data_IF_803171909995
#
_entry.id   IF_803171909995
#
_cell.length_a   1.000
_cell.length_b   1.000
_cell.length_c   1.000
_cell.angle_alpha   90.00
_cell.angle_beta   90.00
_cell.angle_gamma   90.00
#
_symmetry.space_group_name_H-M   'P 1'
#
loop_
_entity.id
_entity.type
_entity.pdbx_description
1 polymer ?
#
# COMPACT_ATOMS: atom_id res chain seq x y z
N UNK A 1 16.58 26.06 -3.96
CA UNK A 1 16.83 25.17 -5.51
C UNK A 1 18.17 25.52 -5.46
N UNK A 2 19.30 26.39 -5.88
CA UNK A 2 20.31 26.00 -6.30
C UNK A 2 21.67 25.30 -5.43
N UNK A 3 21.07 25.10 -4.03
CA UNK A 3 21.69 25.06 -2.59
C UNK A 3 21.67 23.08 -2.67
N UNK A 4 20.57 22.61 -2.95
CA UNK A 4 19.71 21.59 -2.85
C UNK A 4 20.43 20.64 -4.36
N UNK A 5 20.13 21.91 -5.37
CA UNK A 5 20.59 21.29 -6.60
C UNK A 5 22.42 20.64 -6.45
N UNK A 6 23.30 21.97 -5.80
CA UNK A 6 24.54 21.31 -5.90
C UNK A 6 24.91 20.67 -4.60
N UNK A 7 24.06 20.36 -3.87
CA UNK A 7 24.20 18.85 -2.78
C UNK A 7 23.98 17.76 -3.83
N UNK A 8 23.15 17.84 -4.92
CA UNK A 8 22.66 16.23 -5.32
C UNK A 8 23.57 16.28 -6.24
N UNK A 9 24.47 17.62 -7.27
CA UNK A 9 25.51 17.70 -7.84
C UNK A 9 26.44 16.64 -7.39
N UNK A 10 27.14 17.18 -5.94
CA UNK A 10 28.37 16.66 -5.29
C UNK A 10 27.90 15.01 -4.74
N UNK A 11 26.83 14.44 -4.74
CA UNK A 11 26.42 13.20 -3.80
C UNK A 11 26.32 12.53 -5.55
N UNK A 12 25.83 13.36 -6.50
CA UNK A 12 26.25 12.27 -8.09
C UNK A 12 27.56 12.00 -8.16
N UNK A 13 28.61 12.66 -8.02
CA UNK A 13 29.64 12.32 -8.37
C UNK A 13 30.17 11.19 -7.52
N UNK A 14 29.80 10.86 -6.36
CA UNK A 14 30.21 9.80 -5.28
C UNK A 14 30.14 8.34 -6.46
N UNK A 15 31.24 7.58 -5.85
CA UNK A 15 31.55 6.17 -6.60
C UNK A 15 31.14 5.30 -5.99
N UNK A 16 29.84 5.59 -5.39
CA UNK A 16 28.93 4.20 -4.85
C UNK A 16 27.75 4.40 -5.56
N UNK A 17 27.92 2.51 -5.98
CA UNK A 17 26.75 2.33 -7.29
C UNK A 17 25.44 2.59 -6.58
N UNK A 18 25.30 2.15 -5.50
CA UNK A 18 23.77 1.92 -4.67
C UNK A 18 23.51 3.38 -4.14
N UNK A 19 24.36 4.34 -4.05
CA UNK A 19 24.16 5.73 -3.70
C UNK A 19 23.84 6.39 -4.68
N UNK A 20 24.46 6.02 -6.13
CA UNK A 20 24.17 6.39 -7.31
C UNK A 20 22.71 6.22 -7.41
N UNK A 21 22.08 4.93 -7.05
CA UNK A 21 20.97 4.54 -8.04
C UNK A 21 19.86 4.91 -7.02
N UNK A 22 20.04 4.80 -5.59
CA UNK A 22 18.86 5.74 -5.29
C UNK A 22 19.15 7.34 -5.20
N UNK A 23 19.75 7.68 -5.31
CA UNK A 23 19.79 8.80 -6.01
C UNK A 23 18.82 9.63 -7.47
N UNK A 24 19.01 8.80 -8.12
CA UNK A 24 18.27 8.29 -9.26
C UNK A 24 16.80 8.16 -8.96
N UNK A 25 16.52 7.07 -8.88
CA UNK A 25 15.07 6.74 -8.48
C UNK A 25 14.69 7.77 -7.44
N UNK A 26 15.08 8.60 -6.70
CA UNK A 26 14.55 9.40 -6.03
C UNK A 26 14.13 10.86 -7.08
N UNK A 27 15.06 11.27 -7.68
CA UNK A 27 14.65 11.96 -8.79
C UNK A 27 14.28 11.52 -9.52
N UNK A 28 13.72 10.43 -10.53
CA UNK A 28 12.80 9.74 -10.99
C UNK A 28 10.99 9.87 -10.95
N UNK A 29 11.08 9.61 -8.94
CA UNK A 29 9.82 9.88 -8.68
C UNK A 29 9.41 11.10 -8.67
N UNK A 30 10.45 11.72 -8.17
CA UNK A 30 9.82 13.73 -8.49
C UNK A 30 9.60 13.95 -9.88
N UNK A 31 9.87 13.39 -10.96
CA UNK A 31 9.62 13.70 -12.10
C UNK A 31 8.15 13.12 -12.56
N UNK A 32 8.44 11.78 -11.89
CA UNK A 32 6.98 11.14 -13.09
C UNK A 32 6.19 10.85 -11.76
N UNK A 33 6.21 11.46 -10.64
CA UNK A 33 4.88 11.07 -9.42
C UNK A 33 4.98 12.46 -8.85
N UNK A 34 5.09 13.63 -9.86
CA UNK A 34 5.15 14.56 -8.90
C UNK A 34 3.76 15.33 -10.07
N UNK A 35 2.49 16.15 -8.81
CA UNK A 35 1.32 16.45 -10.44
C UNK A 35 1.77 17.88 -10.45
N UNK A 36 2.95 18.57 -10.24
CA UNK A 36 3.16 19.77 -10.87
C UNK A 36 4.14 20.21 -12.10
N UNK A 37 3.79 20.16 -13.02
CA UNK A 37 4.18 20.07 -14.46
C UNK A 37 6.01 21.03 -13.94
N UNK A 38 6.20 22.03 -13.43
CA UNK A 38 7.05 23.32 -13.12
C UNK A 38 8.24 22.07 -12.01
N UNK A 39 7.75 21.53 -11.07
CA UNK A 39 8.92 20.65 -10.54
C UNK A 39 9.30 19.62 -11.48
N UNK A 40 8.15 18.87 -11.38
CA UNK A 40 8.86 17.82 -12.58
C UNK A 40 9.98 17.94 -13.76
N UNK A 41 9.37 19.17 -14.17
CA UNK A 41 10.60 19.32 -15.48
C UNK A 41 11.62 19.87 -14.58
N UNK A 42 12.03 21.13 -13.76
CA UNK A 42 12.99 21.01 -12.88
C UNK A 42 14.02 19.95 -12.35
N UNK A 43 13.31 19.03 -12.05
CA UNK A 43 13.87 17.63 -11.50
C UNK A 43 14.60 16.65 -12.84
N UNK A 44 13.90 17.16 -14.37
CA UNK A 44 14.04 16.75 -15.40
C UNK A 44 15.56 17.26 -16.04
N UNK A 45 15.63 18.27 -15.84
CA UNK A 45 16.74 19.15 -16.06
C UNK A 45 18.04 18.72 -15.52
N UNK A 46 17.91 18.43 -14.13
CA UNK A 46 18.59 18.17 -13.49
C UNK A 46 19.15 16.37 -13.90
N UNK A 47 18.24 15.66 -14.18
CA UNK A 47 18.29 14.25 -14.68
C UNK A 47 19.15 14.49 -15.47
N UNK A 48 19.04 14.75 -17.05
CA UNK A 48 19.12 14.82 -17.98
C UNK A 48 20.61 15.65 -18.47
N UNK A 49 20.87 15.97 -16.73
CA UNK A 49 22.73 16.29 -16.81
C UNK A 49 23.96 15.10 -16.37
N UNK A 50 22.84 14.44 -15.44
CA UNK A 50 23.84 12.53 -14.76
C UNK A 50 23.46 11.71 -15.88
N UNK A 51 22.02 11.11 -16.33
CA UNK A 51 21.22 10.47 -16.43
C UNK A 51 20.90 10.05 -18.49
N UNK A 52 20.97 9.38 -18.96
CA UNK A 52 19.94 9.36 -20.30
C UNK A 52 18.85 9.78 -20.41
N UNK A 53 18.26 10.89 -21.06
CA UNK A 53 16.72 11.10 -21.09
C UNK A 53 15.48 10.07 -21.93
N UNK A 54 16.54 9.17 -22.51
CA UNK A 54 15.65 8.23 -23.21
C UNK A 54 14.55 6.92 -22.13
N UNK A 55 15.48 7.07 -20.90
CA UNK A 55 14.56 6.39 -19.44
C UNK A 55 13.23 7.11 -18.82
N UNK A 56 13.59 8.02 -19.27
CA UNK A 56 11.95 8.98 -18.52
C UNK A 56 10.56 8.41 -19.18
N UNK A 57 9.98 7.87 -18.52
CA UNK A 57 8.68 7.58 -18.68
C UNK A 57 8.12 6.65 -17.52
N UNK A 58 6.74 7.11 -17.64
CA UNK A 58 5.89 7.20 -15.92
C UNK A 58 5.82 5.35 -15.89
N UNK A 59 6.05 5.42 -15.02
CA UNK A 59 5.93 3.91 -14.65
C UNK A 59 5.03 2.91 -15.32
N UNK A 60 5.17 1.54 -15.20
CA UNK A 60 3.69 0.91 -15.75
C UNK A 60 3.08 0.74 -14.38
N UNK A 61 1.68 0.81 -14.22
CA UNK A 61 1.25 0.97 -13.00
C UNK A 61 0.46 -0.58 -13.30
N UNK A 62 0.31 -1.37 -13.91
CA UNK A 62 -0.38 -3.13 -14.57
C UNK A 62 0.16 -3.47 -15.56
N UNK A 63 0.59 -4.92 -15.17
CA UNK A 63 0.62 -5.79 -16.34
C UNK A 63 -0.30 -5.98 -17.52
N UNK A 64 -1.37 -6.19 -17.33
CA UNK A 64 -2.54 -6.19 -17.94
C UNK A 64 -3.07 -5.13 -18.48
N UNK A 65 -2.92 -3.79 -17.83
CA UNK A 65 -3.45 -2.59 -18.86
C UNK A 65 -2.30 -1.65 -19.05
N UNK A 66 -2.46 -0.71 -20.06
CA UNK A 66 -1.87 0.15 -20.14
C UNK A 66 -1.90 1.33 -19.72
N UNK A 67 -1.09 2.13 -19.93
CA UNK A 67 -0.72 3.34 -18.99
C UNK A 67 -1.94 4.60 -19.62
N UNK A 68 -1.74 4.42 -20.77
CA UNK A 68 -3.03 4.98 -21.69
C UNK A 68 -4.50 4.94 -20.88
N UNK A 69 -4.78 3.86 -20.74
CA UNK A 69 -6.27 3.88 -19.99
C UNK A 69 -6.16 4.43 -18.38
N UNK A 70 -5.19 4.51 -17.77
CA UNK A 70 -4.94 4.74 -16.50
C UNK A 70 -4.88 6.68 -16.08
N UNK A 71 -5.55 7.17 -15.37
CA UNK A 71 -5.24 8.91 -14.85
C UNK A 71 -3.67 8.78 -14.82
N UNK A 72 -2.81 9.82 -15.95
CA UNK A 72 -1.81 10.06 -15.28
C UNK A 72 -1.39 10.63 -14.20
N UNK A 73 -0.46 10.68 -13.85
CA UNK A 73 -0.41 11.88 -12.43
C UNK A 73 -0.34 13.54 -12.76
N UNK A 74 0.08 13.82 -13.67
CA UNK A 74 -0.24 15.01 -14.43
C UNK A 74 -1.49 15.30 -14.90
N UNK A 75 -2.86 14.44 -14.94
CA UNK A 75 -4.10 14.97 -15.68
C UNK A 75 -4.64 14.91 -13.73
N UNK A 76 -4.16 13.96 -13.39
CA UNK A 76 -4.91 13.82 -11.70
C UNK A 76 -4.04 15.07 -10.90
N UNK A 77 -3.24 15.75 -11.25
CA UNK A 77 -2.71 17.49 -10.94
C UNK A 77 -3.28 18.35 -11.09
N UNK A 78 -3.64 18.51 -12.21
CA UNK A 78 -4.65 19.28 -13.05
C UNK A 78 -5.74 19.40 -12.13
N UNK A 79 -6.82 18.29 -11.82
CA UNK A 79 -7.71 17.81 -10.40
C UNK A 79 -7.48 18.26 -9.39
N UNK A 80 -6.45 18.23 -9.07
CA UNK A 80 -5.90 18.93 -7.43
C UNK A 80 -5.79 20.03 -7.42
N UNK A 81 -5.57 21.43 -8.77
CA UNK A 81 -4.81 22.58 -8.34
C UNK A 81 -5.40 23.37 -9.48
N UNK A 82 -5.99 22.84 -10.12
CA UNK A 82 -6.65 24.01 -11.19
C UNK A 82 -8.11 24.32 -11.05
N UNK A 83 -8.41 25.03 -10.27
CA UNK A 83 -9.93 25.79 -9.96
C UNK A 83 -10.79 26.57 -11.19
N UNK A 84 -9.82 26.71 -12.18
CA UNK A 84 -10.63 27.38 -13.67
C UNK A 84 -11.44 26.62 -14.68
N UNK A 85 -11.00 25.07 -14.18
CA UNK A 85 -11.17 24.40 -15.38
C UNK A 85 -12.16 23.38 -15.30
N UNK A 86 -13.42 23.82 -14.71
CA UNK A 86 -14.32 22.84 -13.90
C UNK A 86 -15.52 22.60 -14.92
N UNK A 87 -14.77 22.73 -16.43
CA UNK A 87 -15.08 22.23 -17.65
C UNK A 87 -15.58 20.41 -17.70
N UNK A 88 -16.49 19.63 -17.97
CA UNK A 88 -16.79 18.25 -18.20
C UNK A 88 -15.89 17.96 -18.84
N UNK A 89 -14.49 17.27 -18.18
CA UNK A 89 -13.42 16.58 -19.16
C UNK A 89 -13.62 15.43 -19.27
N UNK A 90 -13.92 14.96 -20.58
CA UNK A 90 -14.15 13.66 -20.67
C UNK A 90 -12.76 12.85 -20.73
N UNK A 91 -12.51 12.17 -19.42
CA UNK A 91 -11.77 11.49 -18.91
C UNK A 91 -11.18 10.65 -19.76
N UNK A 92 -10.02 10.46 -20.45
CA UNK A 92 -9.07 9.46 -21.49
C UNK A 92 -9.32 8.52 -20.36
N UNK A 93 -9.41 8.09 -19.22
CA UNK A 93 -9.51 6.99 -18.68
C UNK A 93 -10.92 6.13 -18.81
N UNK A 94 -11.13 4.90 -18.66
CA UNK A 94 -12.66 4.09 -18.47
C UNK A 94 -13.48 4.47 -17.29
N UNK A 95 -14.53 5.04 -17.07
CA UNK A 95 -14.92 5.41 -15.72
C UNK A 95 -16.16 4.62 -15.69
N UNK A 96 -16.37 3.70 -14.74
CA UNK A 96 -17.10 2.88 -14.71
C UNK A 96 -18.27 2.78 -14.06
N UNK A 97 -18.33 3.83 -12.43
CA UNK A 97 -18.86 4.08 -11.72
C UNK A 97 -19.12 5.37 -11.11
N UNK A 98 -19.72 6.33 -11.49
CA UNK A 98 -18.90 7.23 -11.07
C UNK A 98 -20.58 8.54 -10.86
N UNK A 99 -21.36 7.90 -9.39
CA UNK A 99 -21.75 9.20 -9.27
C UNK A 99 -21.50 10.66 -8.11
N UNK A 100 -19.98 10.33 -8.11
CA UNK A 100 -19.70 12.05 -7.45
C UNK A 100 -19.35 12.79 -8.10
N UNK A 101 -19.71 13.75 -7.28
CA UNK A 101 -19.31 15.44 -8.11
C UNK A 101 -18.08 15.46 -7.81
N UNK A 102 -17.58 16.58 -9.30
CA UNK A 102 -16.02 16.96 -9.54
C UNK A 102 -15.34 17.15 -8.12
N UNK A 103 -15.64 18.17 -7.24
CA UNK A 103 -15.43 18.60 -6.05
C UNK A 103 -15.11 17.62 -4.85
N UNK A 104 -16.06 16.49 -5.15
CA UNK A 104 -15.94 15.44 -4.17
C UNK A 104 -14.62 14.88 -4.48
N UNK A 105 -15.09 14.23 -5.59
CA UNK A 105 -13.52 13.38 -6.25
C UNK A 105 -12.14 14.11 -6.21
N UNK A 106 -12.20 15.50 -6.36
CA UNK A 106 -10.60 16.26 -6.17
C UNK A 106 -10.47 16.38 -4.49
N UNK A 107 -11.58 16.40 -3.51
CA UNK A 107 -11.33 16.37 -2.41
C UNK A 107 -10.61 14.72 -2.05
N UNK A 108 -10.91 13.58 -2.54
CA UNK A 108 -10.79 12.34 -2.46
C UNK A 108 -9.57 12.13 -3.15
N UNK A 109 -9.09 12.45 -3.93
CA UNK A 109 -7.71 12.72 -4.49
C UNK A 109 -6.59 12.90 -3.58
N UNK A 110 -7.22 14.17 -3.19
CA UNK A 110 -6.12 15.66 -2.68
C UNK A 110 -6.05 14.78 -0.94
N UNK A 111 -6.36 14.02 0.07
CA UNK A 111 -6.73 13.05 0.86
C UNK A 111 -5.79 12.15 0.71
N UNK A 112 -5.66 11.28 -0.57
CA UNK A 112 -4.99 10.15 -0.84
C UNK A 112 -3.46 10.96 -1.41
N UNK A 113 -3.42 12.13 -1.58
CA UNK A 113 -1.96 12.82 -1.91
C UNK A 113 -1.27 13.01 -0.87
N UNK A 114 -2.13 13.72 -0.03
CA UNK A 114 -1.46 14.17 1.42
C UNK A 114 -0.92 12.60 2.18
N UNK A 115 -1.76 12.09 2.33
CA UNK A 115 -1.66 10.85 2.99
C UNK A 115 -0.33 10.03 2.34
N UNK A 116 -0.16 9.87 1.34
CA UNK A 116 0.91 9.28 0.66
C UNK A 116 2.05 9.80 0.42
N UNK A 117 2.34 10.83 1.46
CA UNK A 117 3.48 11.31 1.33
C UNK A 117 3.60 12.34 -0.16
N UNK A 118 2.94 12.67 -0.63
CA UNK A 118 2.54 13.79 -1.81
C UNK A 118 2.53 13.10 -2.85
N UNK A 119 1.82 11.64 -3.35
CA UNK A 119 1.88 10.84 -4.22
C UNK A 119 0.52 10.44 -4.71
N UNK A 120 0.41 9.42 -5.56
CA UNK A 120 -0.90 9.02 -5.83
C UNK A 120 0.11 7.76 -5.96
N UNK A 121 -0.98 6.51 -5.42
CA UNK A 121 -0.16 5.15 -5.70
C UNK A 121 -0.88 4.57 -6.76
N UNK A 122 -0.37 3.29 -7.11
CA UNK A 122 -0.48 2.50 -8.57
C UNK A 122 -1.95 1.71 -8.01
N UNK A 123 -1.90 1.57 -7.37
CA UNK A 123 -3.92 1.11 -6.77
C UNK A 123 -4.66 1.95 -6.86
N UNK A 124 -4.49 3.45 -6.24
CA UNK A 124 -5.91 3.66 -5.87
C UNK A 124 -5.66 4.69 -7.39
N UNK A 125 -5.09 4.98 -8.18
CA UNK A 125 -5.14 5.15 -9.80
C UNK A 125 -5.95 4.43 -10.33
N UNK A 126 -5.54 2.75 -10.27
CA UNK A 126 -7.06 2.24 -10.78
C UNK A 126 -8.32 2.12 -10.68
N UNK A 127 -8.40 2.44 -9.05
CA UNK A 127 -9.28 2.89 -8.60
C UNK A 127 -10.14 3.87 -9.07
N UNK A 128 -9.65 4.90 -9.84
CA UNK A 128 -10.27 5.70 -9.92
C UNK A 128 -11.39 5.27 -11.92
N UNK A 129 -10.71 3.86 -11.94
CA UNK A 129 -12.23 3.80 -13.02
C UNK A 129 -13.51 3.54 -12.11
N UNK A 130 -13.58 3.42 -11.16
CA UNK A 130 -14.79 3.26 -10.05
C UNK A 130 -14.66 4.40 -8.82
N UNK A 131 -14.40 5.27 -9.37
CA UNK A 131 -15.02 7.05 -8.49
C UNK A 131 -15.70 6.62 -7.11
N UNK A 132 -16.82 6.01 -6.75
CA UNK A 132 -17.60 5.94 -5.44
C UNK A 132 -16.91 4.42 -4.80
N UNK A 133 -16.12 3.73 -5.54
CA UNK A 133 -15.91 2.69 -4.88
C UNK A 133 -14.09 3.16 -4.54
N UNK A 134 -13.67 3.92 -5.01
CA UNK A 134 -12.27 5.11 -4.12
C UNK A 134 -12.95 5.39 -3.12
N UNK A 135 -14.03 6.77 -3.29
CA UNK A 135 -14.54 7.18 -1.76
C UNK A 135 -14.48 6.17 -0.90
N UNK A 136 -15.27 5.06 -1.32
CA UNK A 136 -15.13 4.11 0.02
C UNK A 136 -14.01 3.36 0.58
N UNK A 137 -13.22 3.17 -0.38
CA UNK A 137 -12.18 2.30 0.31
C UNK A 137 -11.27 3.38 0.58
N UNK A 138 -10.48 4.90 0.39
CA UNK A 138 -10.06 5.83 0.95
C UNK A 138 -10.98 6.15 2.27
N UNK A 139 -12.30 6.60 2.63
CA UNK A 139 -12.49 6.42 3.98
C UNK A 139 -12.65 5.10 4.93
N UNK A 140 -12.56 4.24 4.28
CA UNK A 140 -12.25 2.95 5.25
C UNK A 140 -11.06 2.47 5.71
N UNK A 141 -10.03 3.01 4.81
CA UNK A 141 -9.00 2.91 4.97
C UNK A 141 -8.12 3.58 5.84
N UNK A 142 -8.48 5.15 5.81
CA UNK A 142 -8.40 6.27 7.10
C UNK A 142 -8.68 5.65 8.42
N UNK A 143 -10.05 4.89 8.14
CA UNK A 143 -10.59 5.01 9.56
C UNK A 143 -9.73 3.54 10.02
N UNK A 144 -9.64 2.93 9.27
CA UNK A 144 -8.54 1.69 9.74
C UNK A 144 -7.54 1.69 10.38
N UNK A 145 -6.92 2.54 9.25
CA UNK A 145 -5.15 2.85 10.07
C UNK A 145 -5.30 4.24 11.04
N UNK A 146 -6.08 5.33 10.45
CA UNK A 146 -5.59 6.35 11.30
C UNK A 146 -6.82 6.55 12.41
N UNK A 147 -8.27 6.21 12.10
CA UNK A 147 -9.27 6.11 13.32
C UNK A 147 -9.11 6.21 14.50
N UNK A 148 -9.87 6.29 15.77
CA UNK A 148 -9.51 5.81 16.58
C UNK A 148 -10.02 4.24 16.97
N UNK A 149 -9.06 3.56 18.36
CA UNK A 149 -9.45 1.98 17.70
C UNK A 149 -8.78 1.43 18.60
N UNK A 150 -9.00 0.32 19.30
CA UNK A 150 -8.69 -0.44 20.30
C UNK A 150 -6.96 -1.02 19.93
N UNK A 151 -6.62 -1.16 18.73
CA UNK A 151 -4.95 -1.90 18.62
C UNK A 151 -4.58 -0.75 18.06
N UNK A 152 -3.10 -0.49 18.52
CA UNK A 152 -2.19 0.64 18.07
C UNK A 152 -1.59 0.42 16.44
N UNK A 153 -1.22 1.51 15.84
CA UNK A 153 -1.40 1.95 14.41
C UNK A 153 -0.46 0.60 13.52
N UNK A 154 0.63 0.87 14.88
CA UNK A 154 1.98 -0.24 13.60
C UNK A 154 1.24 -1.31 13.86
N UNK A 155 0.77 -2.25 15.15
CA UNK A 155 -0.09 -3.87 15.35
C UNK A 155 -0.78 -3.86 14.32
N UNK A 156 -1.70 -2.52 13.73
CA UNK A 156 -2.77 -2.82 12.62
C UNK A 156 -1.88 -2.99 11.21
N UNK A 157 -1.51 -2.01 10.89
CA UNK A 157 -0.35 -2.08 9.51
C UNK A 157 0.09 -3.61 9.15
N UNK A 158 1.14 -4.40 10.58
CA UNK A 158 1.87 -5.74 10.51
C UNK A 158 0.65 -6.52 10.49
N UNK A 159 -1.06 -6.17 10.98
CA UNK A 159 -1.91 -7.57 10.97
C UNK A 159 -2.42 -7.13 9.15
N UNK A 160 -2.13 -6.13 8.45
CA UNK A 160 -2.54 -6.02 7.30
C UNK A 160 -1.27 -6.81 6.15
N UNK A 161 0.16 -6.30 6.79
CA UNK A 161 1.31 -7.38 6.50
C UNK A 161 0.83 -8.64 5.94
N UNK A 162 0.42 -9.30 7.81
CA UNK A 162 0.40 -10.83 7.66
C UNK A 162 -0.71 -11.19 6.63
N UNK A 163 -1.70 -10.58 5.97
CA UNK A 163 -3.26 -10.84 5.78
C UNK A 163 -2.20 -10.69 4.20
N UNK A 164 -1.77 -10.02 3.46
CA UNK A 164 -0.82 -9.73 1.68
C UNK A 164 0.35 -11.50 1.99
N UNK A 165 0.77 -11.32 2.94
CA UNK A 165 2.14 -12.60 2.59
C UNK A 165 0.88 -14.17 2.48
N UNK A 166 0.02 -13.72 2.88
CA UNK A 166 -0.95 -15.43 2.32
C UNK A 166 -0.59 -15.52 0.74
N UNK A 167 -1.02 -14.44 0.39
CA UNK A 167 -1.24 -14.65 -1.42
C UNK A 167 -0.26 -13.74 -2.29
N UNK A 168 1.20 -13.87 -1.93
CA UNK A 168 2.05 -13.51 -2.74
C UNK A 168 2.14 -12.34 -3.02
N UNK A 169 0.83 -11.58 -2.96
CA UNK A 169 1.06 -9.66 -3.04
C UNK A 169 2.10 -9.00 -2.52
N UNK A 170 3.29 -9.15 -3.52
CA UNK A 170 4.24 -8.31 -3.53
C UNK A 170 3.91 -6.55 -3.05
N UNK A 171 3.22 -5.94 -4.19
CA UNK A 171 2.87 -4.00 -4.15
C UNK A 171 1.85 -4.16 -3.01
N UNK A 172 1.00 -4.75 -2.15
CA UNK A 172 0.78 -4.69 -1.09
C UNK A 172 1.40 -4.86 0.14
N UNK A 173 2.24 -5.87 0.02
CA UNK A 173 3.26 -6.17 1.12
C UNK A 173 4.39 -5.50 1.42
N UNK A 174 5.31 -4.98 0.13
CA UNK A 174 6.20 -3.69 0.60
C UNK A 174 5.06 -2.24 0.75
N UNK A 175 4.14 -2.19 0.16
CA UNK A 175 3.60 -0.83 0.78
C UNK A 175 3.20 -0.68 2.16
N UNK A 176 2.94 -1.47 2.12
CA UNK A 176 2.17 -1.57 3.45
C UNK A 176 3.35 -1.94 4.92
N UNK A 177 4.47 -2.81 4.18
CA UNK A 177 5.48 -2.62 4.92
C UNK A 177 6.49 -1.02 4.88
N UNK A 178 6.46 0.03 3.69
CA UNK A 178 7.25 0.83 3.94
C UNK A 178 6.03 1.30 5.49
N UNK A 179 5.02 1.91 5.18
CA UNK A 179 4.08 2.24 5.87
C UNK A 179 4.10 1.78 7.60
N UNK A 180 4.35 0.48 7.85
CA UNK A 180 4.72 0.39 9.79
C UNK A 180 6.16 0.84 9.38
N UNK A 181 7.20 0.94 8.45
CA UNK A 181 8.23 1.60 8.89
C UNK A 181 8.12 2.92 9.43
N UNK A 182 7.53 3.82 8.34
CA UNK A 182 7.39 5.35 8.63
C UNK A 182 6.67 5.61 9.55
N UNK A 183 5.69 4.53 10.32
CA UNK A 183 5.54 4.85 11.35
C UNK A 183 5.62 4.50 12.96
N UNK A 184 7.24 4.29 12.56
CA UNK A 184 8.37 3.66 13.75
C UNK A 184 7.81 2.24 14.13
N UNK A 185 7.41 1.56 13.69
CA UNK A 185 7.36 0.08 13.26
C UNK A 185 8.85 -0.63 13.63
N UNK A 186 9.10 -2.18 14.11
CA UNK A 186 10.08 -2.39 14.35
C UNK A 186 10.17 -3.28 13.45
N UNK A 187 11.69 -2.71 12.51
CA UNK A 187 11.55 -3.70 11.60
C UNK A 187 11.89 -5.05 11.36
N UNK A 188 13.16 -5.26 12.89
CA UNK A 188 12.73 -6.46 12.84
C UNK A 188 11.34 -7.23 12.46
N UNK A 189 10.55 -7.05 12.87
CA UNK A 189 8.80 -7.78 12.52
C UNK A 189 8.71 -8.44 10.99
N UNK A 190 9.60 -7.24 10.57
CA UNK A 190 9.54 -7.44 8.81
C UNK A 190 10.97 -8.63 8.34
N UNK A 191 12.26 -8.13 8.98
CA UNK A 191 13.21 -8.89 8.88
C UNK A 191 12.87 -10.88 8.80
N UNK A 192 12.90 -10.33 10.94
CA UNK A 192 12.53 -11.87 11.03
C UNK A 192 11.60 -12.49 11.35
N UNK A 193 9.90 -12.09 10.44
CA UNK A 193 9.12 -12.28 10.64
C UNK A 193 8.43 -12.55 11.90
N UNK A 194 7.14 -12.85 12.00
CA UNK A 194 6.13 -13.36 13.37
C UNK A 194 6.61 -13.27 14.50
N UNK A 195 7.77 -14.36 14.35
CA UNK A 195 8.14 -14.84 16.00
C UNK A 195 8.53 -13.79 16.71
N UNK A 196 8.95 -12.26 15.65
CA UNK A 196 9.58 -11.09 16.92
C UNK A 196 8.55 -10.43 17.18
N UNK A 197 6.90 -10.37 16.71
CA UNK A 197 6.12 -10.13 17.00
C UNK A 197 5.64 -10.38 18.42
N UNK A 198 4.87 -9.41 18.82
CA UNK A 198 4.22 -9.52 20.59
C UNK A 198 3.49 -10.58 20.20
N UNK A 199 3.35 -11.40 21.25
CA UNK A 199 2.53 -12.71 21.76
C UNK A 199 1.63 -12.62 21.13
N UNK A 200 0.65 -11.54 21.44
CA UNK A 200 -0.45 -11.50 20.85
C UNK A 200 -1.16 -11.28 19.63
N UNK A 201 -0.26 -11.14 18.83
CA UNK A 201 0.10 -10.72 17.38
C UNK A 201 0.77 -12.21 16.64
N UNK A 202 1.05 -13.12 17.22
CA UNK A 202 1.96 -14.78 16.67
C UNK A 202 0.60 -15.06 16.51
N UNK A 203 -0.31 -15.13 17.22
CA UNK A 203 -1.92 -15.95 17.36
C UNK A 203 -2.84 -15.60 16.34
N UNK A 204 -2.42 -14.58 15.42
CA UNK A 204 -3.26 -14.24 14.34
C UNK A 204 -2.95 -15.27 13.26
N UNK A 205 -1.73 -15.55 13.08
CA UNK A 205 -0.87 -16.19 12.19
C UNK A 205 -1.82 -17.74 11.88
N UNK A 206 -2.28 -18.10 12.97
CA UNK A 206 -3.26 -19.73 12.33
C UNK A 206 -4.42 -19.23 12.07
N UNK A 207 -4.83 -18.21 12.21
CA UNK A 207 -6.62 -17.60 11.80
C UNK A 207 -6.15 -16.78 10.52
N UNK A 208 -5.75 -16.35 10.47
CA UNK A 208 -5.27 -15.38 9.19
C UNK A 208 -4.86 -16.73 7.95
N UNK A 209 -4.20 -17.74 8.37
CA UNK A 209 -4.02 -18.76 7.48
C UNK A 209 -5.47 -19.74 7.04
N UNK A 210 -6.08 -19.80 7.75
CA UNK A 210 -7.30 -20.37 8.07
C UNK A 210 -8.58 -19.56 6.96
N UNK A 211 -8.51 -18.01 7.58
CA UNK A 211 -9.62 -17.01 6.66
C UNK A 211 -9.39 -17.40 5.54
N UNK A 212 -7.97 -17.28 4.79
CA UNK A 212 -7.20 -17.22 3.47
C UNK A 212 -7.98 -17.87 3.11
N UNK A 213 -7.64 -19.19 3.44
CA UNK A 213 -7.73 -20.85 2.31
C UNK A 213 -8.57 -21.66 2.56
N UNK A 214 -9.50 -22.07 4.07
CA UNK A 214 -10.01 -22.92 4.46
C UNK A 214 -11.31 -22.39 5.33
N UNK A 215 -12.05 -20.91 5.21
CA UNK A 215 -12.65 -19.87 6.31
C UNK A 215 -13.84 -20.84 6.10
N UNK A 216 -14.56 -21.79 5.49
CA UNK A 216 -16.06 -23.16 5.60
C UNK A 216 -15.00 -23.93 7.24
N UNK A 217 -14.13 -23.99 7.65
CA UNK A 217 -13.74 -25.14 8.60
C UNK A 217 -14.40 -24.05 9.97
N UNK A 218 -14.48 -22.77 9.84
CA UNK A 218 -14.89 -21.71 10.69
C UNK A 218 -16.26 -22.46 11.27
N UNK A 219 -17.37 -22.92 10.02
CA UNK A 219 -18.38 -22.89 9.93
C UNK A 219 -19.17 -24.69 10.44
N UNK A 220 -18.31 -25.49 9.98
CA UNK A 220 -18.43 -27.06 10.08
C UNK A 220 -18.41 -27.57 11.49
N UNK A 221 -17.87 -26.46 12.24
CA UNK A 221 -17.99 -27.08 13.79
C UNK A 221 -18.44 -25.84 14.63
N UNK A 222 -20.22 -26.00 14.83
CA UNK A 222 -21.19 -25.25 15.56
C UNK A 222 -20.82 -24.55 16.43
N UNK A 223 -19.74 -24.87 17.27
CA UNK A 223 -19.45 -24.12 18.30
C UNK A 223 -18.18 -23.08 18.49
N UNK A 224 -18.60 -22.86 17.27
CA UNK A 224 -17.56 -21.47 16.79
C UNK A 224 -18.34 -20.84 16.24
N UNK A 225 -19.75 -20.88 16.08
CA UNK A 225 -20.20 -19.57 15.36
C UNK A 225 -21.48 -18.90 15.62
N UNK A 226 -21.84 -18.98 16.97
CA UNK A 226 -23.31 -18.78 17.17
C UNK A 226 -23.15 -17.06 17.92
N UNK A 227 -22.44 -16.47 17.57
CA UNK A 227 -23.14 -14.54 17.92
C UNK A 227 -22.42 -14.10 19.39
N UNK A 228 -22.44 -14.86 20.09
CA UNK A 228 -21.50 -15.47 21.60
C UNK A 228 -20.08 -15.82 21.17
N UNK A 229 -19.52 -15.65 20.50
CA UNK A 229 -18.50 -16.78 19.72
C UNK A 229 -17.43 -15.77 18.98
N UNK A 230 -17.30 -14.25 19.75
CA UNK A 230 -15.67 -14.04 20.05
C UNK A 230 -15.15 -14.54 21.49
N UNK A 231 -15.54 -16.10 21.40
CA UNK A 231 -14.58 -16.83 21.73
C UNK A 231 -14.26 -17.76 20.37
N UNK A 232 -13.02 -17.27 19.94
CA UNK A 232 -12.19 -18.03 19.40
C UNK A 232 -11.25 -19.07 19.81
N UNK A 233 -12.23 -19.84 19.88
CA UNK A 233 -11.37 -21.11 20.37
C UNK A 233 -10.40 -21.16 19.51
N UNK A 234 -9.06 -21.11 19.56
CA UNK A 234 -8.20 -22.49 20.33
C UNK A 234 -8.22 -23.71 18.90
N UNK A 235 -8.46 -23.73 18.53
CA UNK A 235 -8.38 -25.25 17.40
C UNK A 235 -7.12 -25.83 17.79
N UNK A 236 -5.87 -24.76 17.90
CA UNK A 236 -4.06 -25.70 17.86
C UNK A 236 -3.63 -25.97 19.47
N UNK A 237 -4.03 -24.85 20.44
CA UNK A 237 -4.05 -25.23 22.32
C UNK A 237 -4.69 -25.37 22.99
N UNK A 238 -5.23 -25.74 23.49
CA UNK A 238 -6.44 -25.37 24.96
C UNK A 238 -6.41 -24.30 25.87
N UNK A 239 -6.05 -22.58 25.16
CA UNK A 239 -6.46 -21.28 25.55
C UNK A 239 -6.53 -20.35 24.85
N UNK A 240 -8.34 -20.16 25.18
CA UNK A 240 -8.35 -18.33 24.01
C UNK A 240 -8.08 -17.57 24.00
N UNK A 241 -7.98 -16.52 22.86
CA UNK A 241 -7.68 -16.05 22.01
C UNK A 241 -7.56 -14.43 23.74
N UNK A 242 -8.86 -14.43 24.20
CA UNK A 242 -9.21 -13.68 25.40
C UNK A 242 -8.51 -14.20 26.29
N UNK A 243 -7.91 -15.27 26.76
CA UNK A 243 -6.60 -15.08 27.80
C UNK A 243 -5.29 -14.97 27.44
N UNK A 244 -5.16 -14.24 26.74
CA UNK A 244 -3.92 -13.62 25.83
C UNK A 244 -4.20 -11.83 25.92
N UNK A 245 -5.05 -11.74 26.21
CA UNK A 245 -5.54 -10.52 26.10
C UNK A 245 -6.31 -9.41 25.16
N UNK A 246 -6.64 -10.41 24.55
CA UNK A 246 -7.39 -10.11 23.19
C UNK A 246 -8.55 -9.53 23.30
N UNK A 247 -9.36 -8.17 23.34
CA UNK A 247 -10.75 -7.86 23.68
C UNK A 247 -12.04 -7.71 22.24
N UNK A 248 -13.39 -8.27 22.91
CA UNK A 248 -14.03 -8.65 21.45
C UNK A 248 -13.90 -7.75 20.33
N UNK A 249 -14.19 -6.22 20.66
CA UNK A 249 -13.62 -5.18 19.65
C UNK A 249 -12.09 -5.16 19.15
N UNK A 250 -10.97 -5.41 19.55
CA UNK A 250 -9.36 -5.69 19.02
C UNK A 250 -9.75 -6.90 18.20
N UNK A 251 -10.57 -8.12 18.60
CA UNK A 251 -10.41 -9.40 17.37
C UNK A 251 -11.31 -8.61 16.35
N UNK A 252 -12.37 -7.90 16.49
CA UNK A 252 -13.18 -7.36 15.34
C UNK A 252 -12.17 -7.08 14.40
N UNK A 253 -12.10 -6.01 14.73
CA UNK A 253 -11.10 -5.15 13.60
C UNK A 253 -9.76 -5.79 13.31
N UNK A 254 -9.08 -6.66 14.45
CA UNK A 254 -7.88 -7.33 13.00
C UNK A 254 -8.42 -8.22 12.47
N UNK A 255 -9.61 -9.43 12.39
CA UNK A 255 -10.23 -10.24 11.92
C UNK A 255 -10.44 -9.34 10.53
N UNK A 256 -11.35 -8.14 10.84
CA UNK A 256 -11.53 -7.12 9.68
C UNK A 256 -10.23 -6.33 8.66
N UNK A 257 -9.19 -6.26 9.40
CA UNK A 257 -7.77 -6.12 8.55
C UNK A 257 -7.91 -7.14 7.54
N UNK A 258 -7.90 -8.59 8.47
CA UNK A 258 -7.18 -9.49 7.37
C UNK A 258 -8.11 -9.85 6.05
N UNK A 259 -9.45 -10.03 6.06
CA UNK A 259 -10.16 -10.18 5.18
C UNK A 259 -10.37 -9.25 4.22
N UNK A 260 -9.73 -7.81 4.28
CA UNK A 260 -10.02 -6.70 3.78
C UNK A 260 -8.98 -7.07 2.82
N UNK A 261 -7.47 -7.34 3.53
CA UNK A 261 -6.43 -7.20 2.90
C UNK A 261 -5.94 -8.68 1.90
N UNK A 262 -6.73 -9.33 2.04
CA UNK A 262 -6.61 -11.24 1.71
C UNK A 262 -7.82 -10.52 0.54
N UNK A 263 -8.82 -9.85 0.45
CA UNK A 263 -9.88 -9.21 -0.87
C UNK A 263 -8.99 -8.34 -2.08
N UNK A 264 -8.06 -7.33 -1.40
CA UNK A 264 -7.14 -6.63 -1.97
C UNK A 264 -6.32 -6.99 -2.41
N UNK A 265 -5.51 -7.79 -2.04
CA UNK A 265 -4.47 -8.76 -2.37
C UNK A 265 -4.72 -9.37 -3.57
N UNK A 266 -6.39 -10.35 -4.01
CA UNK A 266 -6.21 -10.66 -4.80
C UNK A 266 -6.74 -10.01 -5.86
N UNK A 267 -7.29 -8.50 -5.73
CA UNK A 267 -7.86 -7.11 -6.77
C UNK A 267 -6.34 -7.15 -7.05
N UNK A 268 -5.26 -6.69 -6.35
CA UNK A 268 -4.19 -6.33 -6.76
C UNK A 268 -3.37 -7.32 -8.12
N UNK A 269 -3.38 -8.70 -7.13
CA UNK A 269 -2.94 -9.96 -8.57
C UNK A 269 -3.58 -10.01 -9.42
N UNK A 270 -4.88 -9.80 -9.25
CA UNK A 270 -6.11 -9.88 -10.59
C UNK A 270 -5.69 -8.76 -11.50
N UNK A 271 -5.54 -7.57 -10.85
CA UNK A 271 -5.26 -6.46 -12.02
C UNK A 271 -3.67 -6.33 -12.42
N UNK A 272 -2.66 -7.02 -11.64
CA UNK A 272 -1.27 -6.98 -11.86
C UNK A 272 -0.39 -6.07 -11.50
N UNK A 273 -0.96 -5.58 -10.70
CA UNK A 273 -0.36 -4.36 -9.76
C UNK A 273 1.25 -4.20 -9.58
N UNK A 274 2.06 -3.29 -10.54
CA UNK A 274 3.25 -3.06 -10.38
C UNK A 274 3.92 -2.58 -9.09
N UNK A 275 4.79 -3.03 -8.60
CA UNK A 275 5.29 -2.28 -7.67
C UNK A 275 6.20 -1.13 -7.88
N UNK A 276 6.02 0.16 -6.83
CA UNK A 276 6.41 1.56 -6.91
C UNK A 276 7.95 1.68 -7.05
N UNK A 277 8.53 2.68 -7.88
CA UNK A 277 9.77 2.65 -7.93
C UNK A 277 10.67 2.64 -6.75
N UNK A 278 10.24 3.25 -5.73
CA UNK A 278 11.11 3.01 -3.93
C UNK A 278 10.29 1.45 -3.69
N UNK A 279 9.51 1.19 -4.13
CA UNK A 279 9.20 -0.36 -3.42
C UNK A 279 10.21 -1.44 -4.45
N UNK A 280 10.45 -1.20 -5.80
CA UNK A 280 11.12 -2.12 -6.29
C UNK A 280 12.36 -2.67 -5.49
N UNK A 281 12.55 -3.88 -5.54
CA UNK A 281 13.78 -4.73 -4.58
C UNK A 281 14.73 -4.04 -5.49
N UNK A 282 15.97 -3.42 -5.01
CA UNK A 282 17.21 -4.00 -6.40
C UNK A 282 17.44 -5.18 -6.39
N UNK A 283 17.26 -5.40 -7.37
CA UNK A 283 17.50 -7.04 -8.05
C UNK A 283 18.71 -7.16 -7.18
N UNK A 284 19.65 -7.15 -6.55
CA UNK A 284 20.87 -7.73 -5.69
C UNK A 284 20.79 -7.40 -4.72
N UNK A 285 20.44 -7.70 -3.33
CA UNK A 285 21.05 -8.35 -2.13
C UNK A 285 19.75 -8.42 -1.23
N UNK A 286 19.33 -9.65 -0.92
CA UNK A 286 19.12 -10.10 0.61
C UNK A 286 18.24 -10.16 1.31
N UNK A 287 17.14 -9.03 1.03
CA UNK A 287 16.05 -8.95 1.89
C UNK A 287 15.06 -9.57 0.93
N UNK A 288 15.16 -11.05 1.47
CA UNK A 288 13.96 -11.85 0.80
C UNK A 288 12.73 -11.57 2.59
N UNK A 289 12.19 -10.61 2.36
CA UNK A 289 10.56 -10.66 3.11
C UNK A 289 10.51 -12.03 2.77
N UNK A 290 10.69 -13.18 3.86
CA UNK A 290 10.23 -14.44 3.89
C UNK A 290 8.48 -14.02 3.66
N UNK A 291 8.15 -14.31 2.39
CA UNK A 291 6.50 -14.91 2.86
C UNK A 291 6.33 -15.98 3.80
N UNK A 292 5.83 -15.85 5.18
CA UNK A 292 5.96 -16.32 5.92
C UNK A 292 5.03 -17.92 5.37
N UNK A 293 6.22 -18.72 5.54
CA UNK A 293 5.93 -20.12 5.16
C UNK A 293 5.34 -20.71 6.78
N UNK A 294 3.68 -20.55 6.39
CA UNK A 294 3.12 -20.96 7.19
C UNK A 294 2.77 -22.91 7.04
N UNK A 295 4.01 -23.12 6.96
CA UNK A 295 4.04 -24.87 6.08
C UNK A 295 5.31 -25.11 6.62
N UNK A 296 5.83 -24.78 7.18
CA UNK A 296 6.57 -25.08 8.76
C UNK A 296 6.24 -25.51 9.81
N UNK A 297 5.95 -26.94 9.31
CA UNK A 297 5.18 -27.77 10.88
C UNK A 297 6.67 -28.99 10.92
#
# INVERSE_FOLDING_TARGET
>A
IEEIKQIIIEHCKDKNQQYQDFIRIKIEIMIQQNPFKECSRLFQELYEQFYSSNQLQEQRISEFYKNENLPSIQILGQYLFNEQEQQSLFTDWPILQNNLQNEEFRTIIGDIYNQNNCRIPHLERLLCWFPDYLKHYNSLTQNLFYGSGPIPVDQRYYIAILATSCYGCDYLHNRLSQQFLNIGGNIEWLETGIKYSPPKIQQLAEINSKLAYTPYELYKNPHIISVKYIQIYIFIKKKSLLQFGWQKNELMLAIFILVFYHGFSCICLALGIKNEFDLEKPEEKGIKYKFLDFNQN
#
